data_IF_358957579158
#
_entry.id   IF_358957579158
#
_cell.length_a   1.000
_cell.length_b   1.000
_cell.length_c   1.000
_cell.angle_alpha   90.00
_cell.angle_beta   90.00
_cell.angle_gamma   90.00
#
_symmetry.space_group_name_H-M   'P 1'
#
loop_
_entity.id
_entity.type
_entity.pdbx_description
1 polymer ?
#
# COMPACT_ATOMS: atom_id res chain seq x y z
N UNK A 1 -0.12 -3.79 -55.67
CA UNK A 1 0.81 -2.80 -55.46
C UNK A 1 1.95 -3.15 -54.17
N UNK A 2 3.45 -3.22 -54.78
CA UNK A 2 4.25 -3.95 -53.47
C UNK A 2 4.85 -2.81 -52.66
N UNK A 3 4.40 -3.42 -51.90
CA UNK A 3 4.59 -2.66 -50.16
C UNK A 3 6.11 -1.80 -50.53
N UNK A 4 6.44 -0.97 -50.24
CA UNK A 4 7.22 0.54 -50.25
C UNK A 4 8.05 0.17 -48.89
N UNK A 5 9.58 -0.05 -49.07
CA UNK A 5 10.39 -0.04 -47.99
C UNK A 5 10.14 0.90 -47.24
N UNK A 6 9.55 1.90 -46.86
CA UNK A 6 9.24 2.83 -46.18
C UNK A 6 8.30 2.26 -45.25
N UNK A 7 6.79 1.16 -46.19
CA UNK A 7 6.21 0.90 -45.40
C UNK A 7 6.56 -0.69 -44.54
N UNK A 8 7.86 -1.27 -44.95
CA UNK A 8 8.38 -1.99 -44.15
C UNK A 8 9.29 -1.58 -43.00
N UNK A 9 9.81 -0.27 -42.65
CA UNK A 9 10.38 0.18 -41.84
C UNK A 9 9.39 0.52 -40.97
N UNK A 10 8.13 0.54 -41.17
CA UNK A 10 7.20 1.88 -40.46
C UNK A 10 6.65 0.55 -39.27
N UNK A 11 6.74 -1.16 -40.22
CA UNK A 11 5.56 -1.61 -39.61
C UNK A 11 6.68 -2.20 -38.41
N UNK A 12 8.45 -2.62 -38.71
CA UNK A 12 9.64 -2.55 -37.76
C UNK A 12 9.66 -1.92 -37.10
N UNK A 13 9.16 -1.14 -37.29
CA UNK A 13 9.12 0.48 -35.89
C UNK A 13 8.00 0.46 -34.76
N UNK A 14 6.64 0.43 -35.57
CA UNK A 14 5.65 -0.26 -34.50
C UNK A 14 5.77 -1.37 -33.71
N UNK A 15 6.55 -2.54 -34.11
CA UNK A 15 6.39 -3.63 -33.52
C UNK A 15 7.33 -3.33 -32.39
N UNK A 16 8.83 -3.01 -32.89
CA UNK A 16 9.57 -2.46 -31.91
C UNK A 16 9.02 -1.77 -30.57
N UNK A 17 8.12 -0.73 -31.01
CA UNK A 17 7.66 0.41 -30.08
C UNK A 17 6.63 -0.52 -29.10
N UNK A 18 6.01 -1.36 -29.66
CA UNK A 18 5.37 -2.45 -29.04
C UNK A 18 5.54 -2.99 -27.92
N UNK A 19 6.88 -3.99 -28.44
CA UNK A 19 7.73 -5.09 -27.43
C UNK A 19 8.28 -4.13 -26.38
N UNK A 20 8.94 -2.74 -26.69
CA UNK A 20 8.94 -2.07 -25.15
C UNK A 20 8.02 -1.39 -24.65
N UNK A 21 6.82 -0.61 -25.29
CA UNK A 21 5.64 -0.77 -24.06
C UNK A 21 5.40 -1.61 -23.15
N UNK A 22 5.14 -3.14 -23.99
CA UNK A 22 4.69 -4.31 -23.42
C UNK A 22 5.38 -4.43 -22.41
N UNK A 23 7.17 -4.26 -22.23
CA UNK A 23 8.69 -4.53 -21.30
C UNK A 23 8.00 -3.78 -20.26
N UNK A 24 7.47 -2.22 -20.70
CA UNK A 24 7.41 -1.41 -19.73
C UNK A 24 6.50 -1.42 -18.85
N UNK A 25 5.53 -1.73 -19.46
CA UNK A 25 3.90 -2.12 -18.68
C UNK A 25 4.27 -3.21 -17.55
N UNK A 26 5.49 -4.02 -18.08
CA UNK A 26 5.96 -5.39 -17.06
C UNK A 26 6.30 -5.08 -16.50
N UNK A 27 7.14 -4.13 -16.58
CA UNK A 27 7.90 -3.43 -15.03
C UNK A 27 7.24 -2.38 -14.04
N UNK A 28 6.24 -1.81 -15.24
CA UNK A 28 5.51 -1.00 -13.82
C UNK A 28 4.10 -1.94 -13.24
N UNK A 29 3.65 -2.82 -13.46
CA UNK A 29 3.08 -4.17 -13.13
C UNK A 29 3.96 -4.47 -12.13
N UNK A 30 5.02 -5.17 -11.96
CA UNK A 30 6.07 -5.75 -11.15
C UNK A 30 6.22 -4.92 -10.07
N UNK A 31 6.12 -3.58 -10.38
CA UNK A 31 6.67 -2.51 -9.17
C UNK A 31 5.30 -2.43 -8.20
N UNK A 32 4.77 -2.23 -8.77
CA UNK A 32 3.31 -1.87 -8.43
C UNK A 32 2.62 -3.44 -7.60
N UNK A 33 3.23 -4.43 -7.84
CA UNK A 33 2.71 -5.95 -7.20
C UNK A 33 3.49 -5.82 -5.46
N UNK A 34 4.65 -5.51 -6.31
CA UNK A 34 5.98 -5.72 -4.66
C UNK A 34 5.37 -3.99 -4.10
N UNK A 35 5.28 -3.12 -3.82
CA UNK A 35 4.92 -2.61 -3.50
C UNK A 35 3.67 -2.18 -2.81
N UNK A 36 2.16 -3.01 -3.76
CA UNK A 36 0.74 -3.13 -2.51
C UNK A 36 1.60 -4.20 -1.83
N UNK A 37 2.67 -5.48 -1.58
CA UNK A 37 2.92 -6.32 -0.72
C UNK A 37 3.55 -6.17 0.59
N UNK A 38 4.29 -4.91 0.17
CA UNK A 38 5.63 -4.34 1.16
C UNK A 38 4.12 -3.60 2.07
N UNK A 39 3.52 -2.84 1.13
CA UNK A 39 2.24 -1.66 2.15
C UNK A 39 1.69 -2.88 3.33
N UNK A 40 0.94 -3.89 2.06
CA UNK A 40 0.25 -5.25 3.48
C UNK A 40 0.89 -6.03 4.59
N UNK A 41 2.28 -5.84 4.15
CA UNK A 41 3.16 -6.53 5.11
C UNK A 41 3.52 -5.85 6.04
N UNK A 42 3.61 -4.55 5.63
CA UNK A 42 3.57 -2.96 6.73
C UNK A 42 2.51 -3.41 7.42
N UNK A 43 1.42 -3.06 7.30
CA UNK A 43 -0.07 -2.83 7.67
C UNK A 43 0.00 -4.05 8.74
N UNK A 44 -0.18 -4.95 8.39
CA UNK A 44 -0.09 -6.13 9.06
C UNK A 44 0.53 -6.42 10.63
N UNK A 45 2.07 -6.19 10.28
CA UNK A 45 2.88 -6.11 11.15
C UNK A 45 2.58 -4.88 12.26
N UNK A 46 2.08 -3.59 11.65
CA UNK A 46 1.67 -2.68 12.50
C UNK A 46 0.19 -2.04 13.31
N UNK A 47 -0.48 -3.59 12.67
CA UNK A 47 -1.57 -4.04 13.74
C UNK A 47 -1.21 -4.99 14.80
N UNK A 48 -0.31 -5.86 14.35
CA UNK A 48 -0.30 -6.56 15.84
C UNK A 48 1.09 -6.17 16.54
N UNK A 49 1.29 -5.21 16.50
CA UNK A 49 1.98 -4.32 17.19
C UNK A 49 1.53 -3.20 17.88
N UNK A 50 -0.25 -2.74 17.46
CA UNK A 50 -0.68 -2.00 18.04
C UNK A 50 -1.28 -2.65 19.22
N UNK A 51 -1.61 -3.84 19.13
CA UNK A 51 -2.18 -4.93 20.02
C UNK A 51 -1.35 -5.21 21.17
N UNK A 52 0.32 -4.72 21.42
CA UNK A 52 0.87 -4.87 22.49
C UNK A 52 1.70 -3.83 22.93
N UNK A 53 1.47 -2.88 21.69
CA UNK A 53 2.61 -1.25 22.23
C UNK A 53 1.55 -0.75 22.04
N UNK A 54 1.16 0.73 23.21
CA UNK A 54 0.47 1.16 23.58
C UNK A 54 1.28 3.02 22.52
N UNK A 55 1.87 2.60 22.12
CA UNK A 55 2.62 4.24 21.61
C UNK A 55 2.11 3.78 20.04
N UNK A 56 2.52 2.31 19.34
CA UNK A 56 2.18 2.25 18.70
C UNK A 56 0.70 2.45 17.86
N UNK A 57 -0.45 1.96 19.22
CA UNK A 57 -1.75 1.72 18.88
C UNK A 57 -1.81 3.65 18.65
N UNK A 58 -1.42 4.33 19.48
CA UNK A 58 -1.56 5.88 19.27
C UNK A 58 -1.21 6.69 18.08
N UNK A 59 -0.57 6.08 17.65
CA UNK A 59 0.39 6.14 16.16
C UNK A 59 -0.73 5.82 14.94
N UNK A 60 -1.65 4.56 14.88
CA UNK A 60 -2.19 3.95 14.54
C UNK A 60 -3.61 4.69 14.64
N UNK A 61 -4.00 5.19 15.46
CA UNK A 61 -4.94 5.79 15.86
C UNK A 61 -4.99 7.48 14.75
N UNK A 62 -4.17 7.91 15.41
CA UNK A 62 -3.10 9.31 15.02
C UNK A 62 -3.22 9.39 12.87
N UNK A 63 -3.02 8.07 12.48
CA UNK A 63 -2.94 8.42 11.11
C UNK A 63 -4.28 7.94 10.52
N UNK A 64 -5.19 6.99 11.21
CA UNK A 64 -6.38 6.76 10.87
C UNK A 64 -7.06 8.24 10.74
N UNK A 65 -7.10 9.17 12.21
CA UNK A 65 -7.93 10.30 11.92
C UNK A 65 -7.33 11.67 11.04
N UNK A 66 -5.88 11.45 10.65
CA UNK A 66 -5.53 12.37 10.08
C UNK A 66 -5.62 12.12 8.23
N UNK A 67 -6.42 11.18 8.06
CA UNK A 67 -6.20 10.63 6.34
C UNK A 67 -6.96 12.02 5.46
N UNK A 68 -6.66 12.38 4.70
CA UNK A 68 -7.20 13.57 3.64
C UNK A 68 -8.41 13.09 2.90
N UNK A 69 -8.92 12.00 3.16
CA UNK A 69 -9.46 11.50 1.81
C UNK A 69 -11.09 11.31 2.88
N UNK A 70 -12.17 12.04 2.89
CA UNK A 70 -13.41 11.03 3.15
C UNK A 70 -13.87 10.04 3.14
N UNK A 71 -13.49 9.77 1.82
CA UNK A 71 -13.87 8.39 1.43
C UNK A 71 -13.03 7.19 2.13
N UNK A 72 -11.31 7.82 2.41
CA UNK A 72 -10.82 6.84 3.16
C UNK A 72 -11.00 6.84 4.39
N UNK A 73 -11.35 7.89 5.17
CA UNK A 73 -11.99 7.74 6.86
C UNK A 73 -13.16 7.23 6.50
N UNK A 74 -14.11 6.96 5.60
CA UNK A 74 -15.37 5.96 5.88
C UNK A 74 -15.01 4.87 5.66
N UNK A 75 -13.92 4.16 5.21
CA UNK A 75 -13.29 2.19 5.49
C UNK A 75 -13.29 2.43 7.11
N UNK A 76 -13.14 3.21 7.93
CA UNK A 76 -12.93 3.06 9.24
C UNK A 76 -13.78 3.65 10.12
N UNK A 77 -14.99 3.35 9.87
CA UNK A 77 -15.89 3.91 10.82
C UNK A 77 -16.53 3.46 11.61
N UNK A 78 -16.99 1.97 11.15
CA UNK A 78 -17.26 0.72 11.62
C UNK A 78 -15.89 -0.27 12.20
N UNK A 79 -14.69 0.20 12.36
CA UNK A 79 -13.70 -0.51 12.48
C UNK A 79 -13.24 -0.54 13.45
N UNK A 80 -13.46 -1.58 14.83
CA UNK A 80 -12.43 -1.75 16.23
C UNK A 80 -10.98 -1.64 15.84
N UNK A 81 -10.25 -0.59 15.87
CA UNK A 81 -8.51 -0.46 15.99
C UNK A 81 -8.23 -1.17 16.90
N UNK A 82 -6.76 -1.96 16.70
CA UNK A 82 -6.13 -2.81 17.67
C UNK A 82 -5.47 -1.58 19.23
N UNK A 83 -6.04 -2.21 20.29
CA UNK A 83 -5.61 -0.84 21.46
C UNK A 83 -4.88 -1.74 22.10
N UNK A 84 -3.27 -1.69 22.43
CA UNK A 84 -2.87 -2.22 23.59
C UNK A 84 -3.76 -1.58 25.28
N UNK A 85 -4.44 -3.11 25.36
CA UNK A 85 -5.02 -2.83 26.88
C UNK A 85 -3.91 -2.41 28.00
N UNK A 86 -4.36 -1.19 28.41
CA UNK A 86 -3.54 -0.64 29.79
C UNK A 86 -3.32 -1.92 30.30
N UNK A 87 -2.40 -2.52 30.82
CA UNK A 87 -2.08 -3.46 32.06
C UNK A 87 -2.62 -2.74 33.49
N UNK A 88 -3.24 -3.30 33.62
CA UNK A 88 -4.18 -2.85 34.87
C UNK A 88 -2.66 -2.51 35.82
N UNK A 89 -2.41 -1.27 35.88
CA UNK A 89 -1.77 -0.52 37.37
C UNK A 89 -2.27 -0.81 38.39
N UNK A 90 -2.09 -1.64 39.14
CA UNK A 90 -2.49 -2.31 40.39
C UNK A 90 -2.48 -0.74 41.31
N UNK A 91 -3.28 0.08 42.08
CA UNK A 91 -2.99 0.61 42.80
C UNK A 91 -3.13 -0.42 44.52
N UNK A 92 -2.06 -0.27 44.98
CA UNK A 92 -1.46 -1.01 46.24
C UNK A 92 0.20 -0.67 46.35
N UNK A 93 0.18 0.18 47.20
CA UNK A 93 0.32 0.20 48.41
C UNK A 93 0.85 1.43 49.21
N UNK A 94 -0.67 2.37 49.56
CA UNK A 94 -0.22 3.76 50.81
C UNK A 94 0.50 2.46 52.20
N UNK A 95 1.49 3.04 52.15
CA UNK A 95 1.59 2.32 53.96
C UNK A 95 3.16 3.53 54.25
#
# INVERSE_FOLDING_TARGET
MAETELEKAEKRYAQAKARLQALKNRETTRQRKMDTRRKVILGGALLDLAERDSNAAAMLDRLVRNLPRAQDQKAFVDWDAPSASPSPTSPDASS
#
